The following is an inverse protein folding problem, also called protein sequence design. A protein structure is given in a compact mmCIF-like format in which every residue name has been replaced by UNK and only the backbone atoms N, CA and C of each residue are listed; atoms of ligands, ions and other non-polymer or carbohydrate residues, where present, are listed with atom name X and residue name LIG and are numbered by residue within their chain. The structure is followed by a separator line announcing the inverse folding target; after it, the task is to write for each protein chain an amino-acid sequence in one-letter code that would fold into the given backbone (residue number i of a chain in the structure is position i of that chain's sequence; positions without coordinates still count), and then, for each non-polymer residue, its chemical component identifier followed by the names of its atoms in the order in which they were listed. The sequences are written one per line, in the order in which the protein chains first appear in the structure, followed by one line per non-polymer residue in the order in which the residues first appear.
data_IF_675976161822
#
_entry.id   IF_675976161822
#
_cell.length_a   1.000
_cell.length_b   1.000
_cell.length_c   1.000
_cell.angle_alpha   90.00
_cell.angle_beta   90.00
_cell.angle_gamma   90.00
#
_symmetry.space_group_name_H-M   'P 1'
#
loop_
_entity.id
_entity.type
_entity.pdbx_description
1 polymer ?
#
# COMPACT_ATOMS: atom_id res chain seq x y z
N UNK A 1 -4.51 -31.93 -12.46
CA UNK A 1 -5.49 -33.47 -12.48
C UNK A 1 -6.96 -33.20 -11.42
N UNK A 2 -8.04 -33.36 -11.82
CA UNK A 2 -9.35 -33.41 -10.59
C UNK A 2 -8.83 -34.63 -9.94
N UNK A 3 -9.04 -34.57 -8.46
CA UNK A 3 -8.82 -35.18 -7.44
C UNK A 3 -9.66 -35.28 -6.56
N UNK A 4 -10.47 -36.24 -5.78
CA UNK A 4 -10.97 -36.12 -4.37
C UNK A 4 -10.14 -35.01 -3.43
N UNK A 5 -11.39 -34.40 -3.34
CA UNK A 5 -10.59 -33.26 -2.24
C UNK A 5 -9.98 -33.84 -0.71
N UNK A 6 -10.18 -34.93 -0.37
CA UNK A 6 -9.85 -35.80 0.64
C UNK A 6 -8.38 -36.25 0.32
N UNK A 7 -8.36 -36.36 -0.61
CA UNK A 7 -7.01 -37.06 -1.41
C UNK A 7 -5.28 -36.08 -1.08
N UNK A 8 -5.34 -35.38 -0.37
CA UNK A 8 -4.54 -34.13 -0.20
C UNK A 8 -5.14 -33.42 1.55
N UNK A 9 -4.18 -33.00 1.95
CA UNK A 9 -4.43 -32.54 3.39
C UNK A 9 -3.44 -31.05 3.11
N UNK A 10 -3.87 -30.32 3.96
CA UNK A 10 -2.80 -29.21 4.51
C UNK A 10 -1.59 -29.25 4.82
N UNK A 11 -0.77 -28.60 4.42
CA UNK A 11 0.72 -28.58 4.97
C UNK A 11 0.36 -28.17 6.61
N UNK A 12 0.99 -28.77 7.63
CA UNK A 12 0.70 -28.91 9.15
C UNK A 12 1.86 -27.81 9.91
N UNK A 13 2.82 -27.54 9.15
CA UNK A 13 4.02 -26.34 9.22
C UNK A 13 3.59 -25.00 8.45
N UNK A 14 2.31 -24.62 7.66
CA UNK A 14 2.18 -23.33 7.16
C UNK A 14 1.20 -22.50 7.87
N UNK A 15 2.41 -21.56 8.17
CA UNK A 15 2.87 -20.20 9.06
C UNK A 15 1.26 -19.29 8.89
N UNK A 16 0.52 -19.34 7.43
CA UNK A 16 -0.37 -18.49 7.29
C UNK A 16 -1.27 -18.84 7.84
N UNK A 17 -2.49 -17.78 8.50
CA UNK A 17 -3.66 -18.09 9.03
C UNK A 17 -4.49 -17.05 7.59
N UNK A 18 -5.74 -17.28 7.00
CA UNK A 18 -6.34 -16.70 5.58
C UNK A 18 -7.65 -17.08 6.06
N UNK A 19 -8.11 -15.77 5.53
CA UNK A 19 -9.64 -15.75 5.72
C UNK A 19 -10.31 -16.55 4.73
N UNK A 20 -10.81 -17.65 5.94
CA UNK A 20 -11.24 -18.95 4.81
C UNK A 20 -12.59 -18.34 4.36
N UNK A 21 -13.70 -17.43 5.08
CA UNK A 21 -14.64 -17.17 4.45
C UNK A 21 -14.91 -16.52 3.45
N UNK A 22 -13.91 -15.54 3.35
CA UNK A 22 -13.68 -14.38 2.63
C UNK A 22 -13.26 -15.69 0.65
N UNK A 23 -12.82 -16.64 1.03
CA UNK A 23 -12.64 -17.25 -0.17
C UNK A 23 -13.53 -18.37 -0.48
N UNK A 24 -14.41 -18.45 1.20
CA UNK A 24 -15.67 -19.44 0.43
C UNK A 24 -16.59 -18.36 -0.58
N UNK A 25 -17.06 -17.21 -0.01
CA UNK A 25 -18.09 -16.49 -0.58
C UNK A 25 -17.13 -16.06 -1.88
N UNK A 26 -15.99 -15.76 -2.40
CA UNK A 26 -15.63 -15.70 -3.73
C UNK A 26 -15.84 -16.37 -4.46
N UNK A 27 -15.44 -17.97 -3.92
CA UNK A 27 -15.90 -19.44 -4.70
C UNK A 27 -16.99 -19.42 -5.02
N UNK A 28 -18.51 -19.21 -4.39
CA UNK A 28 -19.46 -18.88 -4.45
C UNK A 28 -20.14 -18.04 -5.61
N UNK A 29 -19.13 -16.68 -5.62
CA UNK A 29 -19.87 -16.10 -6.58
C UNK A 29 -19.30 -16.12 -7.70
N UNK A 30 -17.88 -16.17 -7.88
CA UNK A 30 -16.84 -16.36 -8.99
C UNK A 30 -16.43 -17.56 -9.77
N UNK A 31 -17.15 -18.97 -8.85
CA UNK A 31 -16.66 -19.89 -8.93
C UNK A 31 -15.25 -20.26 -8.62
N UNK A 32 -14.93 -21.39 -8.68
CA UNK A 32 -13.44 -21.55 -8.39
C UNK A 32 -12.59 -21.48 -9.39
N UNK A 33 -11.62 -20.81 -9.62
CA UNK A 33 -10.33 -20.14 -10.03
C UNK A 33 -9.14 -20.13 -9.48
N UNK A 34 -8.16 -21.39 -10.05
CA UNK A 34 -7.35 -21.40 -9.16
C UNK A 34 -6.94 -22.96 -9.19
N UNK A 35 -5.44 -23.55 -8.49
CA UNK A 35 -5.16 -24.70 -8.17
C UNK A 35 -4.45 -24.83 -7.05
N UNK A 36 -4.60 -25.68 -6.57
CA UNK A 36 -4.08 -26.56 -5.05
C UNK A 36 -3.00 -26.92 -5.89
N UNK A 37 -1.52 -26.60 -5.28
CA UNK A 37 -0.24 -27.12 -5.47
C UNK A 37 0.28 -28.36 -4.30
N UNK A 38 0.27 -29.70 -5.00
CA UNK A 38 0.47 -30.77 -3.41
C UNK A 38 1.66 -31.21 -3.42
N UNK A 39 2.45 -31.90 -2.71
CA UNK A 39 3.45 -32.88 -3.04
C UNK A 39 3.13 -33.61 -3.15
N UNK A 40 3.88 -35.11 -4.10
CA UNK A 40 3.31 -35.71 -4.71
C UNK A 40 3.26 -37.30 -3.83
N UNK A 41 4.41 -37.29 -3.39
CA UNK A 41 4.80 -38.21 -1.91
C UNK A 41 4.14 -38.34 -0.76
N UNK A 42 4.01 -36.97 -0.26
CA UNK A 42 3.48 -37.23 0.83
C UNK A 42 2.01 -36.64 0.83
N UNK A 43 1.08 -35.85 -0.45
CA UNK A 43 0.50 -35.63 -0.50
C UNK A 43 -0.19 -33.90 0.15
N UNK A 44 0.78 -33.71 0.66
CA UNK A 44 0.63 -32.72 1.66
C UNK A 44 0.52 -31.32 0.69
N UNK A 45 -0.07 -30.38 0.92
CA UNK A 45 -0.44 -29.07 0.14
C UNK A 45 0.75 -28.16 0.38
N UNK A 46 1.16 -27.54 -0.80
CA UNK A 46 2.13 -26.84 -0.72
C UNK A 46 1.44 -25.43 -1.08
N UNK A 47 0.41 -24.84 -1.76
CA UNK A 47 0.22 -23.85 -1.99
C UNK A 47 -1.62 -24.02 -2.24
N UNK A 48 -2.20 -23.05 -1.32
CA UNK A 48 -3.46 -23.15 -1.62
C UNK A 48 -4.35 -23.86 -0.15
N UNK A 49 -3.77 -23.95 1.03
CA UNK A 49 -4.07 -24.60 2.37
C UNK A 49 -5.20 -23.63 2.56
N UNK A 50 -5.39 -22.54 2.11
CA UNK A 50 -7.31 -21.89 2.87
C UNK A 50 -8.17 -22.28 1.80
N UNK A 51 -7.68 -22.22 0.20
CA UNK A 51 -8.47 -22.39 -0.37
C UNK A 51 -9.60 -24.30 -0.24
N UNK A 52 -8.36 -25.06 -0.08
CA UNK A 52 -8.60 -26.54 0.46
C UNK A 52 -9.76 -26.63 1.41
N UNK A 53 -9.35 -25.90 2.30
CA UNK A 53 -10.40 -25.29 3.32
C UNK A 53 -11.90 -24.60 3.15
N UNK A 54 -11.39 -23.70 2.09
CA UNK A 54 -12.86 -23.41 1.40
C UNK A 54 -14.07 -24.01 0.88
N UNK A 55 -13.01 -24.89 0.21
CA UNK A 55 -13.69 -26.22 -0.81
C UNK A 55 -14.49 -27.29 0.54
N UNK A 56 -13.50 -27.47 1.49
CA UNK A 56 -14.38 -28.26 2.14
C UNK A 56 -15.91 -28.16 3.05
N UNK A 57 -15.68 -26.85 3.12
CA UNK A 57 -16.52 -26.09 4.24
C UNK A 57 -17.79 -25.79 3.28
N UNK A 58 -17.61 -25.71 1.71
CA UNK A 58 -18.74 -25.76 0.83
C UNK A 58 -19.13 -27.33 0.28
N UNK A 59 -18.17 -27.88 0.66
CA UNK A 59 -18.61 -29.67 0.30
C UNK A 59 -18.21 -30.14 -0.93
N UNK A 60 -17.15 -29.52 -1.49
CA UNK A 60 -16.81 -30.06 -2.62
C UNK A 60 -16.13 -31.28 -2.45
N UNK A 61 -16.13 -32.09 -3.43
CA UNK A 61 -15.80 -33.27 -3.57
C UNK A 61 -14.74 -33.66 -4.10
N UNK A 62 -14.42 -32.99 -5.40
CA UNK A 62 -13.06 -32.97 -6.48
C UNK A 62 -12.66 -31.77 -6.53
N UNK A 63 -11.51 -31.57 -6.62
CA UNK A 63 -10.77 -30.38 -6.69
C UNK A 63 -9.36 -30.41 -8.07
N UNK A 64 -8.68 -29.84 -8.58
CA UNK A 64 -7.56 -29.30 -9.31
C UNK A 64 -6.87 -29.49 -8.48
N UNK A 65 -5.94 -30.45 -8.47
CA UNK A 65 -4.88 -30.48 -7.97
C UNK A 65 -3.58 -30.81 -8.83
N UNK A 66 -2.36 -29.50 -8.43
CA UNK A 66 -1.39 -30.15 -9.40
C UNK A 66 -0.17 -30.90 -8.25
N UNK A 67 0.19 -31.97 -8.77
CA UNK A 67 1.00 -32.29 -7.98
C UNK A 67 2.77 -32.14 -8.53
N UNK A 68 3.49 -32.42 -7.47
CA UNK A 68 4.60 -31.26 -8.22
C UNK A 68 5.66 -32.76 -6.93
N UNK A 69 6.91 -32.90 -8.03
CA UNK A 69 7.94 -34.02 -7.57
C UNK A 69 9.34 -33.23 -6.81
N UNK A 70 8.74 -33.08 -5.44
CA UNK A 70 9.66 -32.42 -5.09
C UNK A 70 9.75 -32.72 -3.18
N UNK A 71 11.24 -33.07 -3.01
CA UNK A 71 11.67 -33.05 -1.24
C UNK A 71 11.06 -32.26 -0.74
N UNK A 72 10.98 -32.68 1.05
CA UNK A 72 10.42 -32.07 1.92
C UNK A 72 10.72 -30.61 2.30
N UNK A 73 12.01 -30.72 1.72
CA UNK A 73 12.67 -29.49 2.40
C UNK A 73 12.77 -28.32 1.30
N UNK A 74 12.10 -28.71 0.12
CA UNK A 74 12.06 -27.65 -1.67
C UNK A 74 10.48 -27.50 -1.36
N UNK A 75 9.57 -28.59 -0.95
CA UNK A 75 8.51 -28.15 -0.87
C UNK A 75 7.87 -27.27 0.21
N UNK A 76 8.34 -27.01 1.37
CA UNK A 76 8.54 -26.11 2.55
C UNK A 76 9.29 -24.89 2.43
N UNK A 77 10.10 -24.82 1.47
CA UNK A 77 10.95 -23.46 0.54
C UNK A 77 9.70 -22.57 -0.20
N UNK A 78 9.46 -23.45 -1.05
CA UNK A 78 7.94 -23.33 -2.22
C UNK A 78 6.87 -22.15 -1.38
N UNK A 79 6.32 -23.12 -0.02
CA UNK A 79 5.68 -23.29 0.50
C UNK A 79 5.95 -21.96 1.03
N UNK A 80 6.96 -21.53 1.48
CA UNK A 80 7.46 -20.23 2.42
C UNK A 80 7.86 -19.10 1.21
N UNK A 81 8.13 -19.39 0.23
CA UNK A 81 8.25 -18.39 -1.31
C UNK A 81 7.02 -18.04 -1.66
N UNK A 82 5.75 -18.38 -1.89
CA UNK A 82 4.39 -18.52 -2.08
C UNK A 82 3.81 -17.27 -1.43
N UNK A 83 3.88 -17.88 -0.01
CA UNK A 83 3.62 -16.94 1.01
C UNK A 83 4.43 -15.68 1.21
N UNK A 84 5.49 -15.48 1.26
CA UNK A 84 6.28 -14.30 1.53
C UNK A 84 6.41 -13.00 0.23
N UNK A 85 6.50 -13.94 -1.27
CA UNK A 85 5.94 -13.18 -2.23
C UNK A 85 3.99 -12.86 -2.58
N UNK A 86 3.43 -12.77 -1.89
CA UNK A 86 2.07 -12.45 -1.53
C UNK A 86 2.34 -11.44 -0.72
N UNK A 87 2.64 -11.71 0.37
CA UNK A 87 2.50 -10.69 1.47
C UNK A 87 3.86 -9.30 0.82
N UNK A 88 4.41 -9.64 -0.01
CA UNK A 88 5.38 -8.51 -0.45
C UNK A 88 4.56 -7.75 -1.60
N UNK A 89 3.55 -8.46 -2.07
CA UNK A 89 2.92 -7.84 -3.12
C UNK A 89 2.15 -5.89 -2.84
N UNK A 90 2.86 -5.59 -3.31
CA UNK A 90 2.12 -3.94 -3.46
C UNK A 90 1.16 -3.57 -4.40
N UNK A 91 -0.32 -2.91 -3.40
CA UNK A 91 -1.16 -2.78 -4.55
C UNK A 91 -0.99 -0.98 -5.09
N UNK A 92 -1.27 -0.39 -6.12
CA UNK A 92 -2.10 0.64 -6.50
C UNK A 92 -2.75 1.25 -5.93
N UNK A 93 -2.85 2.08 -5.21
CA UNK A 93 -4.38 2.35 -4.07
C UNK A 93 -4.68 3.37 -5.17
N UNK A 94 -4.71 3.69 -6.36
CA UNK A 94 -5.32 4.59 -7.36
C UNK A 94 -6.22 3.94 -7.83
N UNK A 95 -5.53 2.73 -8.32
CA UNK A 95 -5.93 1.48 -9.57
C UNK A 95 -6.99 0.56 -8.87
N UNK A 96 -6.17 0.54 -7.57
CA UNK A 96 -7.64 -0.15 -6.83
C UNK A 96 -8.79 0.64 -6.93
N UNK A 97 -8.80 1.44 -6.01
CA UNK A 97 -10.15 2.38 -6.34
C UNK A 97 -11.19 2.75 -6.87
N UNK A 98 -10.49 2.73 -8.13
CA UNK A 98 -11.09 2.85 -9.35
C UNK A 98 -11.59 1.54 -9.95
N UNK A 99 -10.97 0.36 -9.30
CA UNK A 99 -11.62 -0.72 -9.77
C UNK A 99 -13.33 -0.99 -9.26
N UNK A 100 -12.73 -0.58 -7.25
CA UNK A 100 -13.93 -0.43 -6.45
C UNK A 100 -14.80 0.15 -6.84
N UNK A 101 -14.92 1.10 -7.32
CA UNK A 101 -15.74 2.12 -7.36
C UNK A 101 -16.85 1.77 -8.59
N UNK A 102 -15.94 0.89 -10.05
CA UNK A 102 -16.59 0.57 -10.92
C UNK A 102 -17.27 -0.67 -10.41
N UNK A 103 -17.05 -1.66 -9.65
CA UNK A 103 -17.83 -2.42 -9.19
C UNK A 103 -18.97 -2.50 -8.77
N UNK A 104 -18.80 -0.88 -7.55
CA UNK A 104 -20.66 -0.44 -7.15
C UNK A 104 -21.45 -0.02 -7.91
N UNK A 105 -21.41 0.17 -8.69
CA UNK A 105 -22.44 -0.03 -10.05
C UNK A 105 -23.06 -0.97 -10.54
N UNK A 106 -21.99 -2.21 -10.49
CA UNK A 106 -22.85 -3.53 -10.67
C UNK A 106 -24.19 -4.21 -9.58
N UNK A 107 -23.98 -5.32 -9.93
CA UNK A 107 -25.44 -6.05 -9.43
C UNK A 107 -24.86 -6.65 -7.98
N UNK A 108 -23.36 -6.97 -8.01
CA UNK A 108 -23.15 -7.86 -7.19
C UNK A 108 -22.28 -6.61 -6.66
N UNK A 109 -21.65 -5.46 -7.12
CA UNK A 109 -21.29 -4.33 -6.11
C UNK A 109 -19.28 -5.40 -6.03
N UNK A 110 -19.16 -5.14 -4.32
CA UNK A 110 -18.04 -5.68 -3.95
C UNK A 110 -17.90 -7.31 -3.47
N UNK A 111 -19.49 -7.54 -3.87
CA UNK A 111 -19.44 -9.42 -3.16
C UNK A 111 -18.41 -9.93 -3.81
N UNK A 112 -17.81 -11.17 -3.09
CA UNK A 112 -16.88 -12.24 -4.03
C UNK A 112 -15.44 -11.48 -3.95
N UNK A 113 -15.38 -10.45 -4.07
CA UNK A 113 -13.97 -9.73 -4.14
C UNK A 113 -13.11 -9.70 -2.99
N UNK A 114 -13.48 -10.43 -1.71
CA UNK A 114 -13.05 -9.85 -0.57
C UNK A 114 -12.60 -8.56 0.20
N UNK A 115 -13.58 -7.51 -0.85
CA UNK A 115 -13.73 -6.22 0.36
C UNK A 115 -14.82 -5.57 0.46
N UNK A 116 -14.70 -5.36 1.56
CA UNK A 116 -15.96 -4.41 2.26
C UNK A 116 -16.33 -2.90 1.50
N UNK A 117 -17.40 -2.70 1.67
CA UNK A 117 -17.90 -1.00 1.72
C UNK A 117 -17.03 -0.14 2.65
N UNK A 118 -16.21 -0.57 3.47
CA UNK A 118 -15.82 0.12 4.69
C UNK A 118 -13.94 -0.24 4.30
N UNK A 119 -13.88 -1.14 3.75
CA UNK A 119 -12.74 -0.88 3.17
C UNK A 119 -12.31 0.01 2.12
N UNK A 120 -13.18 0.15 0.78
CA UNK A 120 -13.42 1.09 0.00
C UNK A 120 -13.33 2.33 0.43
N UNK A 121 -14.68 2.63 1.38
CA UNK A 121 -14.32 4.07 1.89
C UNK A 121 -13.26 4.53 3.02
N UNK A 122 -12.68 3.69 3.42
CA UNK A 122 -11.01 3.95 4.15
C UNK A 122 -10.10 4.31 2.83
N UNK A 123 -9.73 3.00 1.89
CA UNK A 123 -9.18 3.61 0.56
C UNK A 123 -9.79 5.13 0.18
N UNK A 124 -10.57 5.35 -0.13
CA UNK A 124 -11.18 6.61 -0.87
C UNK A 124 -10.47 7.96 -0.09
N UNK A 125 -10.96 7.32 1.56
CA UNK A 125 -10.28 8.90 2.91
C UNK A 125 -9.07 9.15 2.60
N UNK A 126 -7.95 7.93 2.29
CA UNK A 126 -6.71 7.98 2.62
C UNK A 126 -6.22 8.52 1.27
N UNK A 127 -7.00 8.50 -0.11
CA UNK A 127 -6.32 9.03 -0.68
C UNK A 127 -6.74 10.55 -1.00
N UNK A 128 -7.62 11.09 -0.35
CA UNK A 128 -8.62 12.26 -0.19
C UNK A 128 -7.05 13.18 0.72
N UNK A 129 -6.71 12.41 1.43
CA UNK A 129 -6.25 12.75 2.31
C UNK A 129 -4.22 13.25 1.97
N UNK A 130 -4.00 11.80 1.12
CA UNK A 130 -2.79 12.21 0.13
C UNK A 130 -2.59 13.64 -0.48
N UNK A 131 -3.78 13.55 -1.28
CA UNK A 131 -4.01 14.45 -2.27
C UNK A 131 -3.88 16.37 -1.63
N UNK A 132 -4.92 15.96 -0.72
CA UNK A 132 -5.08 17.04 0.17
C UNK A 132 -3.41 17.67 1.22
N UNK A 133 -2.76 16.77 1.48
CA UNK A 133 -1.31 17.02 1.90
C UNK A 133 -0.43 17.73 1.07
N UNK A 134 -0.30 16.65 -0.56
CA UNK A 134 0.58 17.21 -1.37
C UNK A 134 0.38 18.81 -2.40
N UNK A 135 -0.91 18.88 -2.23
CA UNK A 135 -2.07 20.23 -2.81
C UNK A 135 -1.08 21.46 -1.52
N UNK A 136 -1.44 21.17 -0.27
CA UNK A 136 -0.71 22.22 0.96
C UNK A 136 0.68 22.06 1.16
N UNK A 137 1.16 20.94 0.21
CA UNK A 137 2.66 21.09 0.60
C UNK A 137 3.27 21.80 -1.10
N UNK A 138 2.73 21.42 -1.94
CA UNK A 138 2.79 21.91 -3.09
C UNK A 138 2.53 24.31 -3.06
N UNK A 139 1.48 24.46 -2.29
CA UNK A 139 1.06 25.22 -1.65
C UNK A 139 1.79 26.60 -0.43
N UNK A 140 2.37 25.73 -0.11
CA UNK A 140 3.48 25.87 1.19
C UNK A 140 4.70 26.22 0.45
N UNK A 141 5.18 25.55 -0.17
CA UNK A 141 6.53 26.16 -1.29
C UNK A 141 6.28 27.10 -2.29
N UNK A 142 5.30 27.59 -2.61
CA UNK A 142 4.63 28.06 -3.30
C UNK A 142 5.29 29.88 -3.40
N UNK A 143 6.80 30.37 -3.82
CA UNK A 143 6.62 31.95 -3.00
C UNK A 143 5.74 33.23 -3.61
N UNK A 144 5.03 32.62 -4.58
CA UNK A 144 3.91 33.96 -4.60
C UNK A 144 2.76 33.97 -3.37
N UNK A 145 2.59 32.47 -3.02
CA UNK A 145 1.41 32.17 -1.75
C UNK A 145 1.91 32.51 -0.48
N UNK A 146 3.22 31.77 -0.21
CA UNK A 146 3.94 32.34 0.95
C UNK A 146 5.46 32.54 0.53
N UNK A 147 5.08 34.14 0.47
CA UNK A 147 6.26 35.00 0.12
C UNK A 147 7.58 34.55 1.35
N UNK A 148 9.12 34.92 0.59
CA UNK A 148 9.76 34.44 1.98
C UNK A 148 9.62 35.49 2.97
N UNK A 149 9.72 35.42 4.37
CA UNK A 149 9.69 36.40 5.18
C UNK A 149 10.63 37.97 4.62
N UNK A 150 9.81 39.22 4.72
CA UNK A 150 10.68 40.41 4.51
C UNK A 150 11.37 40.42 5.58
N UNK A 151 12.69 40.77 5.78
CA UNK A 151 13.08 41.36 7.52
C UNK A 151 13.30 42.59 7.29
N UNK A 152 12.57 43.05 7.73
CA UNK A 152 12.79 44.96 7.93
C UNK A 152 13.86 45.00 8.76
N UNK A 153 14.87 45.59 8.09
CA UNK A 153 15.92 46.01 9.22
C UNK A 153 16.29 47.31 9.15
N UNK A 154 15.70 47.46 10.30
CA UNK A 154 15.27 49.04 10.96
C UNK A 154 16.35 49.57 11.53
N UNK A 155 16.78 50.45 11.17
CA UNK A 155 18.02 51.72 11.79
C UNK A 155 19.21 51.71 10.78
N UNK A 156 19.10 51.57 9.50
CA UNK A 156 20.37 51.58 8.82
C UNK A 156 19.19 52.96 7.91
N UNK A 157 19.61 53.79 8.08
CA UNK A 157 19.54 55.11 6.87
C UNK A 157 20.42 55.18 5.92
N UNK A 158 19.92 55.18 4.81
CA UNK A 158 21.14 55.81 3.90
C UNK A 158 21.68 56.99 3.89
N UNK A 159 22.24 57.59 3.04
CA UNK A 159 22.79 58.95 3.30
C UNK A 159 21.13 59.93 2.83
N UNK A 160 20.58 59.11 1.96
CA UNK A 160 19.56 59.33 1.57
C UNK A 160 17.97 59.99 2.51
N UNK A 161 18.45 59.37 3.44
CA UNK A 161 16.88 58.84 4.37
C UNK A 161 16.36 57.65 4.51
N UNK A 162 16.27 56.71 3.06
CA UNK A 162 15.84 55.69 2.56
C UNK A 162 16.32 54.18 3.69
N UNK A 163 15.19 53.36 4.14
CA UNK A 163 15.39 52.21 4.79
C UNK A 163 15.55 50.96 3.62
N UNK A 164 16.83 50.29 3.89
CA UNK A 164 17.14 49.00 3.34
C UNK A 164 16.10 48.03 3.63
N UNK A 165 15.48 47.33 2.40
CA UNK A 165 14.50 46.16 2.42
C UNK A 165 15.50 44.57 1.96
N UNK A 166 15.51 43.94 2.39
CA UNK A 166 16.30 42.80 2.43
C UNK A 166 15.52 41.63 2.12
N UNK A 167 15.51 40.88 0.85
CA UNK A 167 15.01 39.34 0.80
C UNK A 167 15.67 38.53 0.99
N UNK A 168 15.43 38.07 1.90
CA UNK A 168 16.31 36.81 2.27
C UNK A 168 15.62 35.37 2.55
N UNK A 169 16.02 34.27 1.81
CA UNK A 169 15.58 33.26 2.63
C UNK A 169 16.08 32.83 3.70
N UNK A 170 16.71 32.88 4.10
CA UNK A 170 17.49 33.02 5.70
C UNK A 170 18.38 34.54 6.34
N UNK A 171 18.05 34.16 7.72
CA UNK A 171 18.61 35.29 8.52
C UNK A 171 19.87 35.45 7.78
N UNK A 172 20.52 34.19 7.92
CA UNK A 172 22.09 34.11 7.68
C UNK A 172 22.53 35.30 6.67
N UNK A 173 21.74 35.41 5.88
CA UNK A 173 21.81 35.39 4.13
C UNK A 173 22.20 37.19 4.83
N UNK A 174 21.19 37.21 5.12
CA UNK A 174 21.33 39.08 5.84
C UNK A 174 22.21 39.01 6.22
N UNK A 175 22.43 38.78 7.29
CA UNK A 175 24.15 38.64 8.19
C UNK A 175 25.59 38.62 7.25
N UNK A 176 25.20 37.85 6.49
CA UNK A 176 26.62 37.82 5.10
C UNK A 176 26.68 39.45 4.70
N UNK A 177 25.23 39.68 3.94
CA UNK A 177 25.42 40.55 3.16
C UNK A 177 25.23 42.20 3.80
N UNK A 178 24.74 42.49 5.23
CA UNK A 178 25.41 43.64 6.62
C UNK A 178 26.74 43.61 6.27
N UNK A 179 27.45 42.11 6.77
CA UNK A 179 28.98 42.45 7.40
C UNK A 179 29.41 42.57 6.07
N UNK A 180 29.69 42.69 5.05
CA UNK A 180 30.19 42.78 3.69
C UNK A 180 29.61 44.22 3.44
N UNK A 181 28.55 44.75 3.94
CA UNK A 181 28.65 46.23 4.20
C UNK A 181 29.03 46.88 5.07
N UNK A 182 29.93 46.69 5.78
CA UNK A 182 30.62 46.67 7.10
C UNK A 182 30.08 47.15 8.57
N UNK A 183 28.51 46.56 8.50
CA UNK A 183 27.28 46.76 9.52
C UNK A 183 27.86 45.48 10.53
N UNK A 184 28.31 45.47 11.39
CA UNK A 184 28.04 45.24 13.00
C UNK A 184 27.13 44.73 13.46
N UNK A 185 26.42 42.99 13.25
CA UNK A 185 25.20 43.11 14.19
C UNK A 185 25.86 42.62 15.85
N UNK A 186 24.49 43.46 16.25
CA UNK A 186 24.51 43.32 18.04
C UNK A 186 23.65 42.52 18.41
N UNK A 187 23.56 41.47 19.03
CA UNK A 187 22.71 40.71 19.73
C UNK A 187 22.16 41.27 20.69
N UNK A 188 20.54 41.08 20.65
CA UNK A 188 20.00 41.99 21.30
C UNK A 188 19.29 40.79 22.53
#
# INVERSE_FOLDING_TARGET
MLVPVDSVEPHEQNPNEGDVDAIVESIQVNGFHGVIVAQKSTRKIIVGNHRWYALKQIGVVQAPVMFVDKNDEESVRVMLADNQTSARSRRNSDDLSALLSALQDTELKLLGTGYSEADHLQLLGDLDKLESQSMNELLSNDPVLNPPAVVNVTGFLNDDGSTNTFHADDINDVLIRLADLGYKARKG
#
